data_IF_543301385695
#
_entry.id   IF_543301385695
#
_cell.length_a   1.000
_cell.length_b   1.000
_cell.length_c   1.000
_cell.angle_alpha   90.00
_cell.angle_beta   90.00
_cell.angle_gamma   90.00
#
_symmetry.space_group_name_H-M   'P 1'
#
loop_
_entity.id
_entity.type
_entity.pdbx_description
1 polymer ?
#
# COMPACT_ATOMS: atom_id res chain seq x y z
N UNK A 1 42.21 3.43 14.21
CA UNK A 1 41.94 4.48 14.54
C UNK A 1 41.18 5.69 14.50
N UNK A 2 40.40 6.23 15.11
CA UNK A 2 39.55 7.36 14.97
C UNK A 2 39.73 8.07 13.31
N UNK A 3 40.91 8.79 12.96
CA UNK A 3 41.31 9.30 12.45
C UNK A 3 40.79 8.06 11.21
N UNK A 4 41.22 7.18 10.63
CA UNK A 4 41.66 6.28 9.86
C UNK A 4 40.01 5.90 9.06
N UNK A 5 38.99 5.87 10.91
CA UNK A 5 37.13 5.78 10.15
C UNK A 5 36.71 7.12 9.71
N UNK A 6 37.03 8.10 10.13
CA UNK A 6 36.86 9.30 9.49
C UNK A 6 36.99 9.36 7.38
N UNK A 7 38.65 9.51 8.05
CA UNK A 7 38.92 9.53 6.19
C UNK A 7 38.14 8.20 5.34
N UNK A 8 37.63 7.16 5.76
CA UNK A 8 37.39 6.12 5.13
C UNK A 8 35.59 6.13 4.88
N UNK A 9 34.97 6.82 5.76
CA UNK A 9 33.46 7.15 5.54
C UNK A 9 33.21 8.37 4.60
N UNK A 10 34.79 9.55 4.24
CA UNK A 10 34.12 10.35 3.63
C UNK A 10 35.17 10.07 2.49
N UNK A 11 35.20 8.95 2.05
CA UNK A 11 35.97 8.42 0.50
C UNK A 11 34.73 8.19 -0.14
N UNK A 12 33.34 7.50 -0.08
CA UNK A 12 32.47 7.05 -0.54
C UNK A 12 32.02 8.42 -1.97
N UNK A 13 32.64 7.75 -3.19
CA UNK A 13 31.86 8.46 -4.58
C UNK A 13 30.77 8.67 -4.80
N UNK A 14 30.18 7.39 -4.89
CA UNK A 14 29.11 7.21 -5.76
C UNK A 14 28.01 6.35 -4.31
N UNK A 15 27.45 7.63 -4.42
CA UNK A 15 25.47 6.81 -3.56
C UNK A 15 25.13 5.66 -4.54
N UNK A 16 24.50 4.47 -3.84
CA UNK A 16 23.76 3.72 -4.27
C UNK A 16 22.68 4.40 -5.24
N UNK A 17 22.29 3.85 -6.32
CA UNK A 17 21.29 4.08 -7.28
C UNK A 17 20.48 2.87 -7.17
N UNK A 18 19.50 3.70 -6.69
CA UNK A 18 18.51 3.08 -6.57
C UNK A 18 16.82 3.14 -7.25
N UNK A 19 16.74 1.89 -8.03
CA UNK A 19 15.55 2.28 -8.97
C UNK A 19 13.98 2.05 -8.10
N UNK A 20 13.02 2.95 -8.32
CA UNK A 20 12.00 2.44 -8.00
C UNK A 20 11.07 2.01 -9.30
N UNK A 21 10.55 0.79 -9.05
CA UNK A 21 9.75 0.62 -9.94
C UNK A 21 7.91 0.76 -9.45
N UNK A 22 6.92 0.29 -9.87
CA UNK A 22 5.42 0.35 -9.62
C UNK A 22 5.39 -1.01 -9.75
N UNK A 23 4.15 -1.29 -8.90
CA UNK A 23 3.55 -2.83 -9.06
C UNK A 23 1.53 -2.41 -8.95
N UNK A 24 0.86 -3.27 -9.38
CA UNK A 24 -0.26 -3.27 -9.10
C UNK A 24 -1.20 -4.54 -8.25
N UNK A 25 -1.43 -4.28 -7.40
CA UNK A 25 -1.99 -5.26 -6.51
C UNK A 25 -3.08 -5.03 -5.68
N UNK A 26 -4.49 -5.59 -6.77
CA UNK A 26 -5.78 -5.62 -6.24
C UNK A 26 -6.03 -3.70 -6.24
N UNK A 27 -5.73 -3.46 -7.35
CA UNK A 27 -5.85 -1.81 -7.81
C UNK A 27 -5.17 -0.36 -6.74
N UNK A 28 -4.08 -1.55 -6.11
CA UNK A 28 -3.62 -0.40 -4.86
C UNK A 28 -2.38 -0.48 -6.13
N UNK A 29 -1.86 0.70 -6.03
CA UNK A 29 -0.11 1.05 -6.77
C UNK A 29 0.63 0.85 -5.54
N UNK A 30 1.67 -0.33 -5.47
CA UNK A 30 2.51 -0.56 -4.61
C UNK A 30 4.14 -0.13 -5.04
N UNK A 31 5.01 0.43 -4.16
CA UNK A 31 6.07 0.20 -5.08
C UNK A 31 7.15 -0.84 -4.62
N UNK A 32 7.53 -1.10 -5.69
CA UNK A 32 8.86 -2.21 -5.91
C UNK A 32 10.28 -1.74 -6.17
N UNK A 33 11.17 -1.73 -4.68
CA UNK A 33 12.13 -1.19 -5.14
C UNK A 33 13.31 -2.25 -5.61
N UNK A 34 14.18 -1.77 -6.75
CA UNK A 34 15.16 -2.37 -7.10
C UNK A 34 16.36 -1.79 -6.58
N UNK A 35 17.39 -2.52 -6.63
CA UNK A 35 19.00 -1.97 -5.99
C UNK A 35 19.82 -3.07 -6.43
N UNK A 36 20.27 -1.86 -7.54
CA UNK A 36 21.68 -2.28 -8.48
C UNK A 36 22.47 -1.77 -7.77
N UNK A 37 22.76 -3.48 -6.96
CA UNK A 37 24.71 -3.16 -6.66
C UNK A 37 24.72 -2.55 -5.29
N UNK A 38 24.44 -2.71 -3.53
CA UNK A 38 24.86 -2.26 -2.82
C UNK A 38 25.86 -2.88 -2.06
N UNK A 39 26.49 -4.05 -2.55
CA UNK A 39 27.53 -4.73 -2.56
C UNK A 39 28.80 -4.26 -3.16
N UNK A 40 29.82 -3.73 -2.78
CA UNK A 40 30.78 -2.54 -3.77
C UNK A 40 31.89 -3.83 -3.93
N UNK A 41 32.77 -3.64 -4.46
CA UNK A 41 33.75 -4.58 -4.55
C UNK A 41 35.06 -3.91 -3.87
N UNK A 42 35.92 -4.40 -2.92
CA UNK A 42 37.45 -3.59 -2.21
C UNK A 42 37.68 -2.37 -3.15
N UNK A 43 37.83 -2.21 -4.35
CA UNK A 43 38.07 -1.70 -5.56
C UNK A 43 37.65 -0.74 -5.40
N UNK A 44 35.98 -0.47 -5.53
CA UNK A 44 34.71 0.26 -5.78
C UNK A 44 34.29 0.91 -4.43
N UNK A 45 34.52 0.41 -3.24
CA UNK A 45 34.78 0.97 -2.08
C UNK A 45 35.37 2.55 -1.74
N UNK A 46 36.50 2.76 -2.72
CA UNK A 46 37.18 4.07 -3.00
C UNK A 46 38.15 4.26 -2.21
N UNK A 47 38.26 3.58 -0.77
CA UNK A 47 39.46 3.72 0.31
C UNK A 47 40.24 3.52 0.09
N UNK A 48 41.87 3.69 0.80
CA UNK A 48 43.20 3.14 0.17
C UNK A 48 43.40 1.84 1.49
N UNK A 49 43.68 0.76 0.86
CA UNK A 49 44.16 -0.29 1.74
C UNK A 49 44.97 0.27 2.80
N UNK A 50 45.93 0.56 2.28
CA UNK A 50 46.74 1.48 2.89
C UNK A 50 46.71 2.28 4.20
N UNK A 51 46.71 1.77 5.53
CA UNK A 51 46.21 2.48 7.00
C UNK A 51 44.34 1.62 7.26
N UNK A 52 44.13 1.27 6.50
CA UNK A 52 43.00 0.21 6.79
C UNK A 52 42.92 -1.10 7.53
N UNK A 53 42.08 -1.23 8.40
CA UNK A 53 41.67 -2.24 9.15
C UNK A 53 41.19 -3.67 8.67
N UNK A 54 41.29 -5.20 9.11
CA UNK A 54 40.47 -5.93 8.26
C UNK A 54 38.77 -5.41 9.38
N UNK A 55 39.13 -4.67 10.20
CA UNK A 55 37.70 -4.53 11.40
C UNK A 55 36.69 -3.80 10.50
N UNK A 56 37.18 -2.30 10.02
CA UNK A 56 36.86 -1.63 8.96
C UNK A 56 35.83 -1.89 8.10
N UNK A 57 36.81 -2.87 7.30
CA UNK A 57 36.57 -3.72 5.85
C UNK A 57 35.21 -4.64 5.96
N UNK A 58 35.14 -5.08 7.37
CA UNK A 58 34.28 -6.26 8.25
C UNK A 58 32.56 -5.59 8.23
N UNK A 59 33.33 -4.52 9.51
CA UNK A 59 32.20 -3.22 9.67
C UNK A 59 31.26 -2.75 8.00
N UNK A 60 31.76 -2.48 7.47
CA UNK A 60 31.44 -1.79 5.92
C UNK A 60 30.32 -2.66 5.27
N UNK A 61 31.18 -4.23 4.96
CA UNK A 61 30.25 -5.25 4.38
C UNK A 61 29.47 -5.73 5.24
N UNK A 62 29.05 -5.62 7.08
CA UNK A 62 27.98 -5.63 7.81
C UNK A 62 26.54 -4.68 7.10
N UNK A 63 27.77 -3.18 7.02
CA UNK A 63 26.67 -2.29 6.87
C UNK A 63 25.87 -2.06 5.18
N UNK A 64 26.62 -2.40 4.54
CA UNK A 64 25.82 -2.96 3.43
C UNK A 64 24.72 -3.89 3.15
N UNK A 65 25.17 -5.25 4.23
CA UNK A 65 24.07 -6.17 4.23
C UNK A 65 22.84 -5.36 5.01
N UNK A 66 23.62 -4.61 6.26
CA UNK A 66 21.88 -4.52 6.89
C UNK A 66 20.89 -2.94 5.91
N UNK A 67 21.63 -2.07 4.81
CA UNK A 67 21.20 -1.35 4.00
C UNK A 67 20.08 -2.00 3.58
N UNK A 68 20.68 -3.28 2.87
CA UNK A 68 20.08 -3.88 1.86
C UNK A 68 18.61 -4.68 2.63
N UNK A 69 18.89 -5.03 3.92
CA UNK A 69 17.63 -5.59 4.60
C UNK A 69 16.53 -4.75 5.30
N UNK A 70 17.45 -3.22 5.62
CA UNK A 70 16.22 -1.85 5.71
C UNK A 70 15.64 -1.55 4.81
N UNK A 71 16.22 -2.01 3.40
CA UNK A 71 15.13 -1.61 2.26
C UNK A 71 14.02 -2.43 1.85
N UNK A 72 14.89 -3.64 2.02
CA UNK A 72 13.23 -4.64 1.98
C UNK A 72 12.50 -4.85 2.42
N UNK A 73 12.97 -4.40 4.00
CA UNK A 73 11.83 -4.26 5.52
C UNK A 73 10.65 -2.90 4.88
N UNK A 74 11.30 -1.53 4.47
CA UNK A 74 10.62 -0.84 4.36
C UNK A 74 10.21 -0.58 2.61
N UNK A 75 10.17 -1.65 1.91
CA UNK A 75 9.36 -1.85 0.54
C UNK A 75 8.05 -2.92 1.17
N UNK A 76 8.85 -3.43 2.08
CA UNK A 76 6.95 -4.83 2.84
C UNK A 76 6.27 -3.41 3.42
N UNK A 77 7.15 -2.37 4.59
CA UNK A 77 6.33 -1.71 5.55
C UNK A 77 5.20 -1.09 4.74
N UNK A 78 5.99 -0.59 3.55
CA UNK A 78 5.02 0.48 3.00
C UNK A 78 4.13 -0.06 2.14
N UNK A 79 4.13 -0.97 1.66
CA UNK A 79 3.42 -2.08 0.73
C UNK A 79 2.16 -2.13 1.71
N UNK A 80 2.76 -2.80 3.28
CA UNK A 80 1.22 -3.21 4.29
C UNK A 80 0.63 -2.17 4.50
N UNK A 81 0.87 -0.85 4.57
CA UNK A 81 0.77 0.38 4.96
C UNK A 81 -0.45 0.91 3.64
N UNK A 82 -0.53 0.74 2.53
CA UNK A 82 -1.10 0.98 1.27
C UNK A 82 -2.43 -0.01 1.56
N UNK A 83 -1.86 -0.92 1.37
CA UNK A 83 -2.91 -2.12 1.19
C UNK A 83 -3.77 -1.69 2.73
N UNK A 84 -3.23 -1.96 3.89
CA UNK A 84 -4.35 -1.53 4.94
C UNK A 84 -5.46 -0.41 4.60
N UNK A 85 -5.04 0.42 4.58
CA UNK A 85 -5.56 1.98 4.46
C UNK A 85 -6.71 1.52 3.06
N UNK A 86 -6.43 0.85 1.87
CA UNK A 86 -7.54 0.37 0.60
C UNK A 86 -8.23 -0.59 1.46
N UNK A 87 -8.20 -1.24 2.36
CA UNK A 87 -8.99 -2.18 2.77
C UNK A 87 -9.94 -1.76 4.20
N UNK A 88 -9.30 -0.77 4.65
CA UNK A 88 -9.84 0.04 5.67
C UNK A 88 -11.14 0.73 5.18
N UNK A 89 -11.11 1.61 4.05
CA UNK A 89 -11.81 2.59 2.42
C UNK A 89 -12.66 1.22 2.33
N UNK A 90 -12.47 0.17 1.70
CA UNK A 90 -13.59 -0.98 1.70
C UNK A 90 -14.70 -1.69 2.55
N UNK A 91 -13.75 -1.61 3.40
CA UNK A 91 -14.75 -2.53 4.89
C UNK A 91 -15.78 -1.22 5.19
N UNK A 92 -15.45 0.16 5.34
CA UNK A 92 -16.06 1.22 5.38
C UNK A 92 -17.26 1.33 4.28
N UNK A 93 -16.95 1.19 3.33
CA UNK A 93 -18.47 0.80 1.68
C UNK A 93 -18.85 -0.05 2.28
N UNK A 94 -18.29 -1.37 2.41
CA UNK A 94 -19.36 -2.44 2.54
C UNK A 94 -20.39 -2.22 3.81
N UNK A 95 -20.05 -1.72 4.87
CA UNK A 95 -20.67 -1.57 5.89
C UNK A 95 -21.84 -0.28 5.67
N UNK A 96 -21.39 0.66 4.95
CA UNK A 96 -22.27 1.79 4.32
C UNK A 96 -23.77 1.08 3.44
N UNK A 97 -22.97 -0.02 3.07
CA UNK A 97 -24.10 -0.86 2.05
C UNK A 97 -24.81 -1.65 2.96
N UNK A 98 -24.68 -2.33 3.45
CA UNK A 98 -25.07 -3.21 4.77
C UNK A 98 -25.71 -2.59 5.52
N UNK A 99 -25.66 -1.62 6.02
CA UNK A 99 -26.24 -1.43 7.28
C UNK A 99 -27.43 -0.40 7.32
N UNK A 100 -26.85 0.82 5.36
CA UNK A 100 -27.73 2.31 5.36
C UNK A 100 -28.27 1.91 4.44
N UNK A 101 -27.99 1.76 2.90
CA UNK A 101 -28.30 1.85 1.94
C UNK A 101 -29.37 0.75 1.73
N UNK A 102 -28.89 -0.89 2.11
CA UNK A 102 -29.88 -1.78 1.45
C UNK A 102 -30.98 -1.85 2.25
N UNK A 103 -30.81 -1.74 3.33
CA UNK A 103 -32.27 -0.98 4.41
C UNK A 103 -33.10 0.25 3.95
N UNK A 104 -32.30 1.16 3.71
CA UNK A 104 -33.24 2.38 2.52
C UNK A 104 -33.80 1.64 1.75
N UNK A 105 -33.54 1.13 0.70
CA UNK A 105 -33.86 0.80 -0.54
C UNK A 105 -34.51 -0.59 -0.41
N UNK A 106 -34.77 -1.23 0.51
CA UNK A 106 -35.93 -2.14 1.05
C UNK A 106 -36.85 -1.33 1.53
N UNK A 107 -36.96 -0.63 2.46
CA UNK A 107 -37.84 0.23 2.82
C UNK A 107 -38.76 0.88 1.48
N UNK A 108 -37.94 1.66 0.79
CA UNK A 108 -38.37 2.16 -0.23
C UNK A 108 -39.00 1.85 -1.37
N UNK A 109 -38.79 -0.02 -1.62
CA UNK A 109 -39.13 -0.60 -2.26
C UNK A 109 -40.71 -1.07 -1.48
N UNK A 110 -40.99 -1.75 -0.26
CA UNK A 110 -42.33 -1.76 0.59
C UNK A 110 -43.40 -0.25 0.39
N UNK A 111 -42.49 0.91 0.77
CA UNK A 111 -43.21 1.79 0.17
C UNK A 111 -44.47 1.85 -1.53
N UNK A 112 -43.34 1.29 -2.41
CA UNK A 112 -43.74 1.67 -3.80
C UNK A 112 -44.74 0.44 -3.47
N UNK A 113 -44.53 -0.61 -3.47
CA UNK A 113 -45.74 -1.95 -3.32
C UNK A 113 -46.94 -1.67 -2.40
N UNK A 114 -46.96 -1.23 -1.16
CA UNK A 114 -47.85 -0.25 -0.62
C UNK A 114 -48.70 0.43 -1.66
N UNK A 115 -48.16 1.20 -2.12
CA UNK A 115 -49.05 2.52 -2.95
C UNK A 115 -49.47 2.11 -4.03
N UNK A 116 -48.80 0.81 -4.64
CA UNK A 116 -49.38 0.28 -5.74
C UNK A 116 -50.75 -0.74 -5.64
N UNK A 117 -50.88 -1.98 -4.47
CA UNK A 117 -51.64 -2.14 -4.31
C UNK A 117 -52.72 -1.20 -3.68
N UNK A 118 -52.97 0.08 -3.36
CA UNK A 118 -53.95 0.85 -2.43
C UNK A 118 -54.51 1.60 -3.71
N UNK A 119 -53.47 1.97 -5.02
CA UNK A 119 -53.83 2.50 -6.28
C UNK A 119 -55.19 1.16 -7.37
N UNK A 120 -54.87 0.38 -6.84
CA UNK A 120 -54.63 -1.18 -7.58
C UNK A 120 -56.54 -1.28 -6.98
N UNK A 121 -56.43 -1.26 -5.48
CA UNK A 121 -57.79 -1.46 -4.75
C UNK A 121 -58.93 -0.06 -5.37
N UNK A 122 -58.27 0.85 -5.21
CA UNK A 122 -59.52 1.96 -5.66
C UNK A 122 -60.02 1.70 -7.12
N UNK A 123 -58.94 1.53 -8.04
CA UNK A 123 -59.50 1.26 -9.24
C UNK A 123 -60.61 0.24 -9.59
N UNK A 124 -60.04 -0.89 -8.71
CA UNK A 124 -61.40 -1.88 -8.48
C UNK A 124 -62.76 -1.65 -7.90
N UNK A 125 -62.54 -0.45 -6.73
CA UNK A 125 -63.71 0.46 -6.28
C UNK A 125 -64.03 1.13 -7.19
N UNK A 126 -64.10 1.84 -8.01
CA UNK A 126 -64.00 2.68 -9.07
C UNK A 126 -65.22 1.80 -9.93
N UNK A 127 -64.59 0.71 -10.79
CA UNK A 127 -64.60 -0.07 -11.32
C UNK A 127 -66.17 -0.73 -11.15
N UNK A 128 -66.11 -1.02 -10.17
CA UNK A 128 -67.35 -1.90 -9.63
C UNK A 128 -68.62 -0.87 -9.25
N UNK A 129 -68.29 0.64 -9.01
CA UNK A 129 -69.42 1.73 -9.17
C UNK A 129 -69.56 2.10 -10.30
N UNK A 130 -69.32 1.63 -11.56
CA UNK A 130 -69.23 2.12 -12.85
C UNK A 130 -70.22 1.22 -13.50
N UNK A 131 -69.88 -0.65 -12.95
CA UNK A 131 -70.91 -1.44 -13.89
C UNK A 131 -72.12 -1.87 -12.79
N UNK A 132 -72.10 -1.10 -11.83
CA UNK A 132 -74.27 -0.95 -10.77
C UNK A 132 -74.82 -0.37 -11.09
#
# INVERSE_FOLDING_TARGET
>A
GKSALRSAANCVRTPPQVELSENNIMGVVVPKIKVSTIQKSVEERGYGLIGTSVRIDESVHAFEKLAEKVLEAAELETTMKKLLDEIESTKRRVNALEFKVIPQLEEVAAYITLRLEELERENVFRLKRIKA
#
